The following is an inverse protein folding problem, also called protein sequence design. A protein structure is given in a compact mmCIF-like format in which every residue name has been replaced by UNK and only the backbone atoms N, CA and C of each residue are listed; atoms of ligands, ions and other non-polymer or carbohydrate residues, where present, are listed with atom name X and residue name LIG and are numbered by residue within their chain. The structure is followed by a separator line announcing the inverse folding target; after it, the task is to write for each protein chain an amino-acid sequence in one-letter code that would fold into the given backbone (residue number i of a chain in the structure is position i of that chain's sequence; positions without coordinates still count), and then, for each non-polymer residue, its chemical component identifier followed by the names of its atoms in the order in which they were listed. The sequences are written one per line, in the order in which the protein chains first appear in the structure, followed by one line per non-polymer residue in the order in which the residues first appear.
data_IF_916531233171
#
_entry.id   IF_916531233171
#
_cell.length_a   1.000
_cell.length_b   1.000
_cell.length_c   1.000
_cell.angle_alpha   90.00
_cell.angle_beta   90.00
_cell.angle_gamma   90.00
#
_symmetry.space_group_name_H-M   'P 1'
#
loop_
_entity.id
_entity.type
_entity.pdbx_description
1 polymer ?
#
# COMPACT_ATOMS: atom_id res chain seq x y z
N UNK A 1 10.91 -13.62 -20.08
CA UNK A 1 10.01 -12.80 -19.25
C UNK A 1 9.23 -14.19 -18.85
N UNK A 2 9.45 -14.72 -17.22
CA UNK A 2 8.86 -15.55 -16.88
C UNK A 2 7.79 -14.83 -16.13
N UNK A 3 6.05 -14.88 -16.49
CA UNK A 3 5.10 -14.57 -16.15
C UNK A 3 5.09 -15.30 -14.48
N UNK A 4 5.23 -14.41 -14.02
CA UNK A 4 4.85 -14.53 -12.10
C UNK A 4 3.17 -14.53 -12.52
N UNK A 5 2.52 -16.04 -11.42
CA UNK A 5 1.65 -15.53 -10.87
C UNK A 5 1.23 -14.41 -9.67
N UNK A 6 0.14 -13.63 -9.74
CA UNK A 6 0.38 -12.30 -8.84
C UNK A 6 -0.70 -13.21 -7.78
N UNK A 7 -1.51 -14.09 -8.08
CA UNK A 7 -1.92 -14.86 -7.12
C UNK A 7 -0.64 -15.99 -5.74
N UNK A 8 0.40 -16.28 -6.59
CA UNK A 8 1.34 -16.81 -5.48
C UNK A 8 2.13 -15.33 -5.21
N UNK A 9 1.88 -14.35 -5.66
CA UNK A 9 3.24 -13.22 -4.86
C UNK A 9 2.36 -12.72 -3.83
N UNK A 10 1.02 -12.80 -3.87
CA UNK A 10 -0.19 -12.59 -3.09
C UNK A 10 -0.46 -13.37 -1.71
N UNK A 11 -0.62 -14.79 -1.68
CA UNK A 11 0.10 -15.92 -0.88
C UNK A 11 1.30 -15.39 -0.27
N UNK A 12 2.30 -15.31 -0.82
CA UNK A 12 3.88 -15.19 -0.30
C UNK A 12 3.63 -14.24 0.38
N UNK A 13 3.21 -12.67 0.55
CA UNK A 13 3.37 -11.79 1.21
C UNK A 13 2.72 -12.08 2.43
N UNK A 14 1.46 -12.79 2.04
CA UNK A 14 0.50 -13.09 3.73
C UNK A 14 1.70 -14.72 4.08
N UNK A 15 2.73 -14.91 3.78
CA UNK A 15 3.66 -16.19 4.52
C UNK A 15 2.82 -17.04 4.10
N UNK A 16 2.06 -17.52 3.08
CA UNK A 16 1.43 -18.51 2.85
C UNK A 16 2.17 -19.18 1.74
N UNK A 17 3.18 -19.28 1.26
CA UNK A 17 4.07 -20.30 0.52
C UNK A 17 4.46 -21.30 1.01
N UNK A 18 4.45 -22.05 0.05
CA UNK A 18 5.71 -23.38 0.16
C UNK A 18 7.56 -23.45 -0.14
N UNK A 19 7.79 -24.02 0.44
CA UNK A 19 9.34 -23.82 -0.19
C UNK A 19 9.75 -23.96 -1.25
N UNK A 20 9.08 -24.87 -2.39
CA UNK A 20 9.17 -24.60 -3.76
C UNK A 20 8.58 -23.51 -4.34
N UNK A 21 7.89 -22.84 -3.65
CA UNK A 21 7.03 -21.15 -4.25
C UNK A 21 7.83 -20.65 -4.64
N UNK A 22 8.46 -20.36 -2.81
CA UNK A 22 9.77 -19.15 -2.72
C UNK A 22 10.60 -19.71 -3.56
N UNK A 23 10.78 -20.97 -3.90
CA UNK A 23 12.47 -21.23 -4.54
C UNK A 23 11.63 -20.54 -5.92
N UNK A 24 10.63 -20.66 -6.54
CA UNK A 24 10.20 -19.74 -7.64
C UNK A 24 10.24 -18.88 -7.64
N UNK A 25 9.67 -17.71 -6.52
CA UNK A 25 9.72 -16.31 -6.05
C UNK A 25 10.93 -15.95 -6.72
N UNK A 26 11.86 -16.04 -5.62
CA UNK A 26 12.88 -15.78 -5.78
C UNK A 26 13.99 -15.97 -7.00
N UNK A 27 13.80 -17.09 -7.58
CA UNK A 27 14.23 -16.99 -8.67
C UNK A 27 13.64 -16.39 -9.82
N UNK A 28 12.60 -15.98 -9.89
CA UNK A 28 11.94 -15.47 -10.63
C UNK A 28 12.43 -13.58 -10.24
N UNK A 29 12.41 -13.37 -8.93
CA UNK A 29 12.92 -11.80 -8.74
C UNK A 29 14.17 -11.60 -9.26
N UNK A 30 15.03 -12.42 -9.39
CA UNK A 30 16.36 -12.55 -9.49
C UNK A 30 16.96 -12.45 -10.93
N UNK A 31 15.75 -12.65 -11.77
CA UNK A 31 15.81 -13.36 -13.68
C UNK A 31 16.50 -11.70 -13.81
N UNK A 32 15.48 -10.83 -13.68
CA UNK A 32 16.46 -9.66 -14.06
C UNK A 32 15.64 -8.23 -13.09
N UNK A 33 16.09 -7.09 -13.01
CA UNK A 33 15.55 -5.85 -12.41
C UNK A 33 14.86 -5.14 -12.45
N UNK A 34 13.68 -5.57 -13.45
CA UNK A 34 11.97 -5.45 -13.92
C UNK A 34 11.63 -6.00 -11.95
N UNK A 35 11.35 -7.23 -12.82
CA UNK A 35 10.98 -8.02 -11.40
C UNK A 35 11.53 -7.76 -10.07
N UNK A 36 12.83 -7.37 -9.65
CA UNK A 36 12.98 -6.75 -8.36
C UNK A 36 12.31 -5.86 -8.19
N UNK A 37 12.36 -5.15 -9.24
CA UNK A 37 11.24 -3.72 -9.14
C UNK A 37 10.43 -3.81 -8.81
N UNK A 38 9.67 -4.44 -9.11
CA UNK A 38 8.13 -5.09 -9.62
C UNK A 38 7.64 -5.45 -8.07
N UNK A 39 8.54 -6.68 -7.23
CA UNK A 39 8.26 -7.03 -6.30
C UNK A 39 8.87 -5.89 -5.34
N UNK A 40 9.76 -5.37 -5.24
CA UNK A 40 9.69 -4.11 -3.74
C UNK A 40 8.40 -3.58 -3.88
N UNK A 41 7.97 -3.01 -5.01
CA UNK A 41 6.81 -2.21 -5.24
C UNK A 41 5.60 -2.78 -4.98
N UNK A 42 5.56 -3.86 -5.04
CA UNK A 42 4.20 -4.61 -4.60
C UNK A 42 4.24 -4.98 -2.95
N UNK A 43 5.65 -5.61 -2.62
CA UNK A 43 5.51 -5.77 -1.09
C UNK A 43 5.59 -4.22 -0.47
N UNK A 44 6.02 -3.02 -0.56
CA UNK A 44 5.72 -1.94 -0.19
C UNK A 44 4.33 -1.80 -0.09
N UNK A 45 3.50 -1.61 -0.81
CA UNK A 45 2.04 -1.39 -1.10
C UNK A 45 1.48 -2.01 -0.06
N UNK A 46 1.54 -3.91 -0.53
CA UNK A 46 1.30 -4.40 0.49
C UNK A 46 1.36 -4.04 2.18
N UNK A 47 2.91 -4.01 2.82
CA UNK A 47 2.70 -3.40 3.62
C UNK A 47 2.33 -2.28 4.09
N UNK A 48 2.13 -1.17 3.17
CA UNK A 48 1.13 0.24 3.72
C UNK A 48 -0.21 -0.19 3.68
N UNK A 49 -1.14 -1.24 3.41
CA UNK A 49 -2.04 -1.33 3.18
C UNK A 49 -2.23 -1.84 4.52
N UNK A 50 -1.45 -3.34 5.05
CA UNK A 50 -1.46 -3.46 6.59
C UNK A 50 -1.45 -2.89 7.27
N UNK A 51 -1.46 -1.50 7.12
CA UNK A 51 -1.38 -0.36 8.08
C UNK A 51 -2.95 -0.34 8.30
N UNK A 52 -3.55 -0.59 9.42
CA UNK A 52 -4.84 -0.39 9.71
C UNK A 52 -5.43 1.66 9.12
N UNK A 53 -6.36 1.39 8.88
CA UNK A 53 -7.08 3.03 8.67
C UNK A 53 -6.75 3.77 10.14
N UNK A 54 -6.75 2.80 11.08
CA UNK A 54 -6.81 3.65 12.54
C UNK A 54 -5.92 4.39 12.64
N UNK A 55 -4.58 4.59 12.03
CA UNK A 55 -2.65 5.19 11.89
C UNK A 55 -3.31 6.51 10.89
N UNK A 56 -3.93 6.83 9.82
CA UNK A 56 -4.26 7.77 9.46
C UNK A 56 -5.07 9.11 10.75
N UNK A 57 -3.92 9.16 11.46
CA UNK A 57 -4.00 10.19 12.61
C UNK A 57 -4.36 11.61 11.78
N UNK A 58 -5.61 12.10 11.56
CA UNK A 58 -5.99 12.99 11.24
C UNK A 58 -5.31 14.07 12.33
N UNK A 59 -4.50 14.77 11.63
CA UNK A 59 -3.93 15.50 12.47
C UNK A 59 -4.64 16.53 13.53
N UNK A 60 -4.80 17.28 14.72
CA UNK A 60 -4.93 18.03 14.91
C UNK A 60 -5.35 19.50 14.81
N UNK A 61 -4.34 19.79 13.40
CA UNK A 61 -3.88 20.99 12.35
C UNK A 61 -4.29 20.64 11.22
N UNK A 62 -5.40 19.96 10.71
CA UNK A 62 -6.05 19.04 9.63
C UNK A 62 -7.59 19.64 10.00
N UNK A 63 -7.72 18.76 11.23
CA UNK A 63 -9.30 19.21 12.18
C UNK A 63 -9.63 20.84 12.24
N UNK A 64 -8.35 21.47 12.59
CA UNK A 64 -8.48 22.95 13.24
C UNK A 64 -8.62 24.03 11.27
N UNK A 65 -7.86 23.29 10.44
CA UNK A 65 -8.10 23.99 8.95
C UNK A 65 -9.71 23.37 8.51
N UNK A 66 -9.79 22.20 8.39
CA UNK A 66 -11.29 22.27 7.95
C UNK A 66 -12.50 22.98 8.46
N UNK A 67 -12.51 22.76 10.21
CA UNK A 67 -13.16 23.80 10.88
C UNK A 67 -13.11 25.03 10.26
N UNK A 68 -12.14 25.73 10.32
CA UNK A 68 -12.19 27.02 9.77
C UNK A 68 -12.99 27.52 8.67
N UNK A 69 -12.51 26.49 7.89
CA UNK A 69 -13.81 26.02 6.41
C UNK A 69 -14.67 26.23 5.96
N UNK A 70 -15.09 25.58 7.03
CA UNK A 70 -16.84 24.92 7.15
C UNK A 70 -16.98 26.55 8.10
N UNK A 71 -16.49 27.05 8.72
CA UNK A 71 -17.02 28.08 9.55
C UNK A 71 -17.13 29.45 8.69
N UNK A 72 -16.11 29.22 7.60
CA UNK A 72 -16.23 30.84 6.72
C UNK A 72 -17.37 30.46 5.44
N UNK A 73 -17.70 29.20 5.28
CA UNK A 73 -18.59 28.94 4.12
C UNK A 73 -20.00 29.29 5.15
N UNK A 74 -20.33 28.94 6.27
CA UNK A 74 -21.49 28.99 7.03
C UNK A 74 -21.63 30.68 7.01
N UNK A 75 -20.65 31.13 7.40
CA UNK A 75 -20.75 33.11 7.29
C UNK A 75 -21.13 33.55 6.19
N UNK A 76 -20.95 32.82 5.21
CA UNK A 76 -21.14 33.49 3.74
C UNK A 76 -22.34 33.17 3.08
N UNK A 77 -22.82 32.04 3.66
CA UNK A 77 -24.51 31.59 3.79
C UNK A 77 -25.54 33.06 4.30
N UNK A 78 -25.15 33.48 5.63
CA UNK A 78 -25.74 34.05 5.91
C UNK A 78 -25.25 35.58 6.00
N UNK A 79 -24.94 36.03 4.57
CA UNK A 79 -25.11 37.09 3.98
C UNK A 79 -25.76 37.27 2.55
#
# INVERSE_FOLDING_TARGET
MLKIDYILLARHFREQTSEEEECKITSWRNENIINSLTYNRLYTVFKTEQVSLVEQKITKEETVAWKKIITKILKEQQL
#
